data_IF_353528827244
#
_entry.id   IF_353528827244
#
_cell.length_a   1.000
_cell.length_b   1.000
_cell.length_c   1.000
_cell.angle_alpha   90.00
_cell.angle_beta   90.00
_cell.angle_gamma   90.00
#
_symmetry.space_group_name_H-M   'P 1'
#
loop_
_entity.id
_entity.type
_entity.pdbx_description
1 polymer ?
#
# COMPACT_ATOMS: atom_id res chain seq x y z
N UNK A 1 -6.88 9.09 19.83
CA UNK A 1 -6.36 7.49 20.14
C UNK A 1 -4.85 7.63 18.59
N UNK A 2 -3.84 6.59 19.25
CA UNK A 2 -2.75 7.27 18.05
C UNK A 2 -2.88 6.14 16.92
N UNK A 3 -2.73 6.55 15.39
CA UNK A 3 -2.64 5.43 14.30
C UNK A 3 -1.77 4.44 14.88
N UNK A 4 -2.78 3.22 14.75
CA UNK A 4 -1.67 2.13 14.83
C UNK A 4 -1.44 1.18 13.20
N UNK A 5 -0.44 1.40 13.39
CA UNK A 5 0.26 0.62 11.94
C UNK A 5 1.14 -0.56 11.97
N UNK A 6 0.73 -1.16 11.00
CA UNK A 6 1.54 -2.40 10.69
C UNK A 6 2.04 -2.75 9.12
N UNK A 7 3.12 -3.15 8.86
CA UNK A 7 3.90 -3.45 7.49
C UNK A 7 2.65 -4.70 7.09
N UNK A 8 1.93 -4.79 5.70
CA UNK A 8 1.51 -6.20 5.12
C UNK A 8 2.35 -6.98 4.88
N UNK A 9 2.04 -8.61 4.77
CA UNK A 9 2.96 -9.32 4.90
C UNK A 9 4.04 -9.10 3.86
N UNK A 10 3.40 -8.92 2.79
CA UNK A 10 4.27 -8.48 1.32
C UNK A 10 4.73 -7.48 1.27
N UNK A 11 5.09 -6.52 2.17
CA UNK A 11 5.92 -5.60 2.18
C UNK A 11 7.56 -5.83 1.98
N UNK A 12 8.18 -5.37 1.09
CA UNK A 12 9.53 -5.42 1.19
C UNK A 12 10.53 -4.34 0.45
N UNK A 13 11.56 -4.39 0.12
CA UNK A 13 12.55 -3.35 -0.28
C UNK A 13 11.79 -3.03 -1.86
N UNK A 14 11.01 -3.62 -2.28
CA UNK A 14 10.46 -2.91 -3.92
C UNK A 14 9.11 -2.64 -3.83
N UNK A 15 8.58 -3.08 -2.75
CA UNK A 15 7.00 -2.27 -2.62
C UNK A 15 6.90 -2.44 -0.99
N UNK A 16 6.00 -0.99 -0.83
CA UNK A 16 5.98 -0.04 0.35
C UNK A 16 3.89 -0.68 0.72
N UNK A 17 3.47 -1.25 1.44
CA UNK A 17 2.37 -1.76 1.72
C UNK A 17 1.93 -1.87 3.57
N UNK A 18 1.60 -0.93 4.04
CA UNK A 18 1.24 -0.61 5.33
C UNK A 18 -0.32 -0.40 5.55
N UNK A 19 -0.80 -1.20 6.84
CA UNK A 19 -1.90 -1.20 7.02
C UNK A 19 -1.87 0.00 7.99
N UNK A 20 -2.83 0.86 8.25
CA UNK A 20 -3.21 2.35 9.64
C UNK A 20 -4.70 1.82 9.60
N UNK A 21 -4.50 1.42 11.28
CA UNK A 21 -5.81 1.22 12.05
C UNK A 21 -6.21 2.77 12.78
N UNK A 22 -7.43 3.27 13.09
CA UNK A 22 -8.07 4.05 13.94
C UNK A 22 -7.26 5.17 13.41
N UNK A 23 -7.28 5.19 11.66
CA UNK A 23 -6.68 6.65 11.58
C UNK A 23 -7.59 7.88 11.56
N UNK A 24 -6.44 9.01 11.92
CA UNK A 24 -6.74 10.04 12.20
C UNK A 24 -5.79 11.14 11.87
N UNK A 25 -5.65 11.90 10.98
CA UNK A 25 -4.60 13.30 10.44
C UNK A 25 -3.43 12.28 10.08
N UNK A 26 -3.79 11.53 9.40
CA UNK A 26 -2.28 10.78 8.91
C UNK A 26 -2.02 11.43 7.65
N UNK A 27 -0.60 11.56 7.70
CA UNK A 27 0.10 12.28 6.50
C UNK A 27 0.24 11.31 5.55
N UNK A 28 0.14 11.87 4.38
CA UNK A 28 0.82 10.34 3.08
C UNK A 28 1.01 11.08 1.92
N UNK A 29 2.84 11.33 1.79
CA UNK A 29 3.50 11.25 0.81
C UNK A 29 3.22 11.15 -0.03
N UNK A 30 2.81 9.79 -1.34
CA UNK A 30 2.59 9.73 -2.00
C UNK A 30 2.46 7.61 -2.45
N UNK A 31 1.04 7.89 -2.11
CA UNK A 31 1.07 6.29 -2.12
C UNK A 31 -0.95 6.34 -2.81
N UNK A 32 -1.10 4.81 -3.41
CA UNK A 32 -2.45 4.44 -3.60
C UNK A 32 -3.09 4.27 -1.85
N UNK A 33 -4.16 4.75 -1.59
CA UNK A 33 -4.80 4.29 -0.54
C UNK A 33 -6.17 3.70 -0.70
N UNK A 34 -6.06 2.68 -0.07
CA UNK A 34 -7.29 1.81 -0.38
C UNK A 34 -8.05 1.72 1.05
N UNK A 35 -9.33 2.52 1.15
CA UNK A 35 -10.13 1.67 2.49
C UNK A 35 -10.61 0.15 2.22
N UNK A 36 -10.42 0.01 3.54
CA UNK A 36 -10.69 -1.31 3.46
C UNK A 36 -11.52 -1.32 4.77
N UNK A 37 -12.72 -0.92 5.02
CA UNK A 37 -13.35 -1.42 5.71
C UNK A 37 -14.66 -0.30 4.82
N UNK A 38 -15.97 -0.90 5.78
CA UNK A 38 -17.18 -0.84 5.64
C UNK A 38 -17.95 0.70 5.50
N UNK A 39 -17.10 1.49 6.23
CA UNK A 39 -17.34 2.30 6.46
C UNK A 39 -16.66 3.76 5.39
N UNK A 40 -16.76 5.06 5.56
CA UNK A 40 -16.31 6.13 4.24
C UNK A 40 -14.71 6.27 4.91
N UNK A 41 -13.89 6.51 4.27
CA UNK A 41 -12.52 7.42 4.45
C UNK A 41 -12.59 8.74 4.42
N UNK A 42 -12.19 9.98 4.97
CA UNK A 42 -12.17 11.37 4.23
C UNK A 42 -10.80 11.09 4.44
N UNK A 43 -10.30 12.29 3.43
CA UNK A 43 -9.22 13.02 2.55
C UNK A 43 -9.14 13.97 3.12
N UNK A 44 -8.32 14.85 2.63
CA UNK A 44 -8.03 16.34 2.52
C UNK A 44 -8.63 16.85 4.29
N UNK A 45 -8.27 18.33 4.20
CA UNK A 45 -8.82 19.10 6.07
C UNK A 45 -9.66 19.86 5.04
N UNK A 46 -9.71 21.45 4.85
CA UNK A 46 -10.44 22.61 4.51
C UNK A 46 -11.58 21.80 2.85
N UNK A 47 -11.47 21.02 2.43
CA UNK A 47 -11.71 20.61 1.25
C UNK A 47 -11.90 19.26 1.47
N UNK A 48 -12.55 18.39 2.12
CA UNK A 48 -12.74 17.16 2.33
C UNK A 48 -13.12 16.45 1.63
N UNK A 49 -13.09 15.06 0.90
CA UNK A 49 -13.28 14.29 -0.36
C UNK A 49 -13.41 12.84 0.07
N UNK A 50 -14.42 11.96 -0.34
CA UNK A 50 -14.88 10.96 0.51
C UNK A 50 -14.52 10.21 -0.76
N UNK A 51 -13.68 8.48 0.35
CA UNK A 51 -13.34 7.23 -0.39
C UNK A 51 -14.33 6.53 0.03
N UNK A 52 -15.42 5.66 -0.75
CA UNK A 52 -16.62 4.80 -0.36
C UNK A 52 -15.61 3.88 0.53
N UNK A 53 -16.25 2.82 1.15
CA UNK A 53 -16.02 1.81 1.42
C UNK A 53 -15.85 1.04 0.38
N UNK A 54 -14.22 0.03 0.76
CA UNK A 54 -13.80 -0.81 -0.15
C UNK A 54 -13.50 -0.25 -1.65
N UNK A 55 -12.61 1.12 -1.81
CA UNK A 55 -12.71 2.05 -2.98
C UNK A 55 -11.21 2.59 -2.67
N UNK A 56 -10.54 2.79 -3.86
CA UNK A 56 -9.34 3.47 -3.70
C UNK A 56 -9.25 4.52 -4.18
N UNK A 57 -8.25 5.53 -3.65
CA UNK A 57 -7.64 7.01 -4.50
C UNK A 57 -5.94 7.28 -4.22
N UNK A 58 -5.64 7.92 -4.81
CA UNK A 58 -4.06 8.22 -4.74
C UNK A 58 -3.94 9.29 -4.63
N UNK A 59 -3.62 9.52 -2.95
CA UNK A 59 -3.29 10.29 -2.59
C UNK A 59 -1.16 10.65 -2.17
N UNK A 60 -1.32 12.00 -2.82
CA UNK A 60 0.36 12.83 -3.37
C UNK A 60 0.28 14.06 -2.67
N UNK A 61 0.97 13.91 -1.25
CA UNK A 61 1.48 15.22 -0.22
C UNK A 61 -0.16 15.71 0.28
N UNK A 62 -0.79 14.28 0.33
CA UNK A 62 -2.40 14.35 1.17
C UNK A 62 -2.57 13.83 2.26
N UNK A 63 -3.65 14.17 3.19
CA UNK A 63 -4.05 13.49 4.31
C UNK A 63 -5.46 12.94 4.49
N UNK A 64 -4.99 11.68 5.07
CA UNK A 64 -6.50 11.09 5.87
C UNK A 64 -6.85 11.54 6.81
N UNK A 65 -8.03 12.54 6.68
CA UNK A 65 -8.72 12.97 8.05
C UNK A 65 -9.01 11.97 8.74
N UNK A 66 -9.90 10.73 8.49
CA UNK A 66 -10.35 9.83 8.87
C UNK A 66 -10.52 8.62 8.02
N UNK A 67 -10.09 7.28 8.83
CA UNK A 67 -10.35 6.34 8.57
C UNK A 67 -10.69 4.88 9.33
N UNK A 68 -11.46 4.11 9.61
CA UNK A 68 -11.27 2.98 10.89
C UNK A 68 -10.09 1.94 9.92
N UNK A 69 -9.82 2.08 8.43
CA UNK A 69 -8.73 1.15 8.60
C UNK A 69 -8.54 1.34 6.89
N UNK A 70 -7.55 1.54 6.42
CA UNK A 70 -6.38 2.17 5.19
C UNK A 70 -5.13 1.21 5.46
N UNK A 71 -5.42 0.46 3.76
CA UNK A 71 -3.87 0.24 3.04
C UNK A 71 -3.47 1.06 2.30
N UNK A 72 -2.24 1.77 2.26
CA UNK A 72 -0.98 2.23 1.97
C UNK A 72 -0.26 1.34 1.15
N UNK A 73 -0.32 1.76 -0.26
CA UNK A 73 0.59 0.69 -1.61
C UNK A 73 0.79 1.53 -2.37
N UNK A 74 2.34 1.30 -2.36
CA UNK A 74 3.29 2.20 -3.40
C UNK A 74 4.19 1.29 -3.88
N UNK A 75 4.82 1.22 -4.94
CA UNK A 75 5.99 0.17 -5.64
C UNK A 75 6.81 1.65 -5.74
N UNK A 76 8.26 1.59 -4.75
CA UNK A 76 9.15 1.85 -4.42
C UNK A 76 10.00 1.97 -5.85
N UNK A 77 10.38 0.79 -6.03
CA UNK A 77 11.22 0.52 -6.69
C UNK A 77 10.73 -0.59 -8.05
N UNK A 78 10.88 0.04 -9.01
CA UNK A 78 10.16 -0.45 -10.67
C UNK A 78 11.56 -1.01 -11.02
N UNK A 79 12.27 -1.66 -10.55
CA UNK A 79 13.48 -2.50 -11.38
C UNK A 79 12.85 -3.46 -11.78
N UNK A 80 12.58 -3.62 -13.29
CA UNK A 80 11.75 -4.76 -14.03
C UNK A 80 12.53 -5.80 -13.46
N UNK A 81 11.58 -6.91 -12.69
CA UNK A 81 11.68 -8.36 -12.50
C UNK A 81 12.13 -8.84 -13.40
N UNK A 82 12.10 -8.80 -14.72
CA UNK A 82 12.70 -9.66 -15.83
C UNK A 82 14.08 -9.71 -15.82
N UNK A 83 15.47 -8.97 -14.93
CA UNK A 83 16.44 -9.09 -14.76
C UNK A 83 16.64 -9.84 -13.28
N UNK A 84 15.52 -10.81 -12.45
CA UNK A 84 15.73 -11.40 -11.16
C UNK A 84 16.49 -12.54 -11.32
N UNK A 85 16.62 -13.15 -12.72
CA UNK A 85 17.49 -13.96 -13.11
C UNK A 85 19.07 -13.98 -12.70
N UNK A 86 19.72 -12.75 -12.47
CA UNK A 86 21.07 -12.75 -12.14
C UNK A 86 20.92 -12.53 -11.04
N UNK A 87 20.47 -12.60 -10.19
CA UNK A 87 20.33 -12.17 -9.13
C UNK A 87 20.04 -13.48 -8.00
N UNK A 88 20.71 -14.77 -8.41
CA UNK A 88 20.72 -15.98 -7.86
C UNK A 88 19.78 -16.89 -7.85
N UNK A 89 18.49 -16.27 -8.34
CA UNK A 89 17.50 -17.11 -8.33
C UNK A 89 17.17 -17.88 -9.27
N UNK A 90 16.82 -19.21 -9.00
CA UNK A 90 16.27 -20.24 -10.53
C UNK A 90 15.53 -20.67 -10.86
N UNK A 91 14.85 -20.60 -12.21
CA UNK A 91 13.65 -21.13 -12.65
C UNK A 91 13.45 -22.56 -11.65
N UNK A 92 12.06 -22.49 -11.31
CA UNK A 92 11.75 -23.87 -11.47
C UNK A 92 11.54 -25.15 -12.76
N UNK A 93 11.36 -24.10 -14.07
CA UNK A 93 11.66 -25.20 -14.87
C UNK A 93 13.09 -25.36 -15.55
N UNK A 94 14.21 -24.73 -14.72
CA UNK A 94 15.36 -25.49 -15.26
C UNK A 94 15.70 -26.37 -14.24
N UNK A 95 15.48 -26.38 -13.08
CA UNK A 95 15.15 -27.90 -11.74
C UNK A 95 14.15 -28.92 -12.68
N UNK A 96 13.44 -28.68 -13.41
CA UNK A 96 12.53 -30.06 -14.05
C UNK A 96 13.27 -30.66 -15.35
N UNK A 97 14.32 -30.27 -15.60
CA UNK A 97 14.60 -30.84 -17.09
C UNK A 97 15.40 -32.19 -16.75
N UNK A 98 15.17 -32.83 -15.46
CA UNK A 98 15.77 -33.87 -15.11
C UNK A 98 14.48 -34.62 -15.24
N UNK A 99 13.34 -34.72 -15.90
CA UNK A 99 13.00 -36.21 -15.86
C UNK A 99 12.70 -36.64 -17.32
#
# INVERSE_FOLDING_TARGET
MPNQTRDLSFADDFIFAKLVEDVRDYPVEDAVVVNISPSAMVTGDEHPAIVPAWKSTWLKGGLIKSAERAALLKVRNATNLGGCMFRGWDWLGNRIKSF
#
